data_IF_015392305916
#
_entry.id   IF_015392305916
#
_cell.length_a   1.000
_cell.length_b   1.000
_cell.length_c   1.000
_cell.angle_alpha   90.00
_cell.angle_beta   90.00
_cell.angle_gamma   90.00
#
_symmetry.space_group_name_H-M   'P 1'
#
loop_
_entity.id
_entity.type
_entity.pdbx_description
1 polymer ?
#
# COMPACT_ATOMS: atom_id res chain seq x y z
N UNK A 1 -8.62 -45.48 13.18
CA UNK A 1 -10.16 -45.53 12.99
C UNK A 1 -10.24 -46.34 12.18
N UNK A 2 -11.30 -46.87 11.91
CA UNK A 2 -11.94 -47.97 10.46
C UNK A 2 -12.03 -47.15 9.32
N UNK A 3 -11.55 -47.72 8.16
CA UNK A 3 -10.84 -46.86 7.17
C UNK A 3 -11.59 -46.48 6.63
N UNK A 4 -12.98 -46.97 6.18
CA UNK A 4 -14.05 -46.04 5.73
C UNK A 4 -15.02 -44.99 6.09
N UNK A 5 -14.24 -44.60 7.84
CA UNK A 5 -14.54 -43.50 8.47
C UNK A 5 -13.35 -42.39 8.34
N UNK A 6 -11.98 -43.05 8.17
CA UNK A 6 -11.06 -42.31 8.11
C UNK A 6 -11.65 -41.81 6.82
N UNK A 7 -11.94 -42.07 5.45
CA UNK A 7 -11.95 -41.94 4.01
C UNK A 7 -12.81 -40.67 4.29
N UNK A 8 -14.27 -41.05 4.75
CA UNK A 8 -15.35 -39.91 4.61
C UNK A 8 -14.97 -38.92 5.53
N UNK A 9 -13.85 -38.48 6.36
CA UNK A 9 -13.67 -37.39 6.97
C UNK A 9 -12.69 -37.04 6.36
N UNK A 10 -11.70 -37.43 5.59
CA UNK A 10 -11.09 -37.02 4.81
C UNK A 10 -11.71 -36.10 3.62
N UNK A 11 -12.59 -36.95 2.74
CA UNK A 11 -13.63 -36.56 1.99
C UNK A 11 -14.23 -35.33 2.46
N UNK A 12 -14.53 -35.21 3.84
CA UNK A 12 -15.80 -33.67 4.24
C UNK A 12 -14.49 -32.83 4.19
N UNK A 13 -13.12 -33.06 4.14
CA UNK A 13 -11.95 -31.86 4.86
C UNK A 13 -11.87 -31.57 3.21
N UNK A 14 -12.15 -32.31 2.48
CA UNK A 14 -11.22 -31.61 0.75
C UNK A 14 -13.08 -31.12 0.15
N UNK A 15 -13.81 -31.32 0.79
CA UNK A 15 -14.98 -30.54 0.09
C UNK A 15 -15.46 -29.64 1.14
N UNK A 16 -14.70 -29.53 2.19
CA UNK A 16 -14.81 -28.14 2.56
C UNK A 16 -13.79 -27.12 2.10
N UNK A 17 -12.40 -27.24 2.14
CA UNK A 17 -11.63 -27.08 1.38
C UNK A 17 -12.17 -26.18 0.17
N UNK A 18 -12.62 -27.11 -0.55
CA UNK A 18 -12.98 -26.39 -1.94
C UNK A 18 -14.48 -25.42 -2.21
N UNK A 19 -15.06 -25.65 -1.01
CA UNK A 19 -16.67 -24.85 -0.60
C UNK A 19 -15.73 -23.32 -0.34
N UNK A 20 -15.04 -23.55 0.92
CA UNK A 20 -14.14 -22.24 0.86
C UNK A 20 -13.26 -21.27 0.44
N UNK A 21 -12.69 -21.80 -1.15
CA UNK A 21 -12.01 -21.47 -2.01
C UNK A 21 -13.41 -20.98 -3.09
N UNK A 22 -14.46 -21.56 -3.25
CA UNK A 22 -15.01 -21.22 -3.93
C UNK A 22 -15.47 -19.25 -3.41
N UNK A 23 -15.74 -19.63 -2.12
CA UNK A 23 -16.49 -18.89 -1.43
C UNK A 23 -15.70 -17.01 -1.58
N UNK A 24 -13.96 -17.63 -1.07
CA UNK A 24 -12.92 -16.73 -1.43
C UNK A 24 -12.74 -16.32 -2.79
N UNK A 25 -12.79 -16.94 -3.28
CA UNK A 25 -13.06 -16.10 -5.23
C UNK A 25 -13.98 -15.47 -5.52
N UNK A 26 -15.35 -15.75 -4.67
CA UNK A 26 -16.24 -15.04 -5.02
C UNK A 26 -16.55 -14.11 -4.42
N UNK A 27 -15.77 -13.54 -3.18
CA UNK A 27 -15.73 -12.44 -2.61
C UNK A 27 -14.74 -11.34 -2.48
N UNK A 28 -13.38 -12.46 -3.14
CA UNK A 28 -12.50 -11.55 -4.01
C UNK A 28 -12.75 -10.53 -5.39
N UNK A 29 -13.63 -11.19 -6.28
CA UNK A 29 -14.53 -10.71 -7.18
C UNK A 29 -15.59 -9.60 -6.50
N UNK A 30 -16.38 -9.61 -5.42
CA UNK A 30 -16.82 -9.09 -4.94
C UNK A 30 -16.26 -7.61 -4.22
N UNK A 31 -15.54 -8.14 -3.81
CA UNK A 31 -14.07 -6.46 -3.20
C UNK A 31 -13.75 -5.76 -4.01
N UNK A 32 -13.23 -6.42 -5.72
CA UNK A 32 -12.95 -5.31 -6.80
C UNK A 32 -14.35 -4.35 -7.07
N UNK A 33 -15.32 -5.05 -7.03
CA UNK A 33 -16.70 -4.42 -7.50
C UNK A 33 -17.21 -2.97 -6.26
N UNK A 34 -16.75 -3.50 -5.54
CA UNK A 34 -17.13 -2.32 -4.20
C UNK A 34 -17.11 -0.78 -4.40
N UNK A 35 -16.37 -0.56 -5.53
CA UNK A 35 -16.33 0.79 -6.28
C UNK A 35 -18.20 1.04 -5.89
N UNK A 36 -18.56 0.65 -6.48
CA UNK A 36 -20.31 0.50 -6.81
C UNK A 36 -20.89 1.51 -5.46
N UNK A 37 -20.30 1.31 -4.40
CA UNK A 37 -20.94 2.02 -3.74
C UNK A 37 -20.79 3.57 -3.24
N UNK A 38 -19.78 3.97 -4.03
CA UNK A 38 -19.41 5.45 -4.14
C UNK A 38 -21.23 6.12 -4.65
N UNK A 39 -21.47 4.91 -5.64
CA UNK A 39 -23.01 6.06 -5.74
C UNK A 39 -24.07 6.46 -4.96
N UNK A 40 -23.70 5.69 -3.98
CA UNK A 40 -24.62 5.82 -2.42
C UNK A 40 -24.32 7.27 -2.06
N UNK A 41 -23.02 7.94 -2.19
CA UNK A 41 -22.90 9.23 -1.48
C UNK A 41 -23.42 10.24 -3.33
N UNK A 42 -24.56 10.29 -3.40
CA UNK A 42 -25.28 11.46 -4.30
C UNK A 42 -25.25 12.71 -4.26
N UNK A 43 -24.69 13.27 -3.25
CA UNK A 43 -25.05 14.65 -3.18
C UNK A 43 -26.50 14.78 -2.88
N UNK A 44 -27.36 14.19 -2.04
CA UNK A 44 -28.34 14.97 -1.69
C UNK A 44 -29.53 14.73 -2.88
N UNK A 45 -29.08 14.05 -3.93
CA UNK A 45 -29.70 13.83 -5.06
C UNK A 45 -30.38 12.07 -4.60
N UNK A 46 -31.54 11.98 -5.30
CA UNK A 46 -32.28 10.73 -5.42
C UNK A 46 -31.10 9.27 -6.62
N UNK A 47 -31.04 8.57 -5.89
CA UNK A 47 -30.03 8.08 -7.18
C UNK A 47 -31.14 7.11 -8.45
N UNK A 48 -30.81 7.22 -9.33
CA UNK A 48 -31.54 6.19 -10.86
C UNK A 48 -31.30 4.95 -10.51
N UNK A 49 -32.57 4.28 -9.85
CA UNK A 49 -32.58 3.13 -9.47
C UNK A 49 -32.40 1.98 -10.39
N UNK A 50 -33.13 2.40 -11.66
CA UNK A 50 -32.94 2.25 -13.59
C UNK A 50 -31.71 1.61 -14.15
N UNK A 51 -30.48 2.32 -13.42
CA UNK A 51 -29.01 2.47 -13.53
C UNK A 51 -28.44 1.52 -12.52
N UNK A 52 -29.35 0.59 -11.42
CA UNK A 52 -28.41 -0.11 -10.40
C UNK A 52 -28.78 -1.76 -10.75
N UNK A 53 -28.26 -2.60 -11.04
CA UNK A 53 -28.14 -3.89 -10.98
C UNK A 53 -28.68 -4.38 -9.85
N UNK A 54 -29.37 -5.78 -9.88
CA UNK A 54 -29.80 -6.21 -8.46
C UNK A 54 -28.91 -6.81 -7.50
N UNK A 55 -27.57 -6.82 -8.11
CA UNK A 55 -26.65 -6.80 -6.84
C UNK A 55 -26.16 -5.45 -6.17
N UNK A 56 -26.18 -4.47 -6.92
CA UNK A 56 -25.95 -3.23 -6.40
C UNK A 56 -26.85 -2.76 -5.59
N UNK A 57 -27.79 -2.88 -5.59
CA UNK A 57 -28.83 -2.87 -4.64
C UNK A 57 -29.12 -3.84 -3.56
N UNK A 58 -28.61 -5.00 -3.60
CA UNK A 58 -27.87 -5.88 -2.32
C UNK A 58 -27.36 -5.16 -1.38
N UNK A 59 -25.77 -4.83 -2.41
CA UNK A 59 -24.83 -4.84 -1.60
C UNK A 59 -25.22 -3.49 -1.02
N UNK A 60 -26.08 -2.55 -1.44
CA UNK A 60 -26.59 -0.78 -0.83
C UNK A 60 -26.97 -1.22 0.78
N UNK A 61 -28.56 -2.16 0.34
CA UNK A 61 -29.16 -2.88 1.16
C UNK A 61 -28.39 -3.11 2.59
N UNK A 62 -27.46 -4.31 1.95
CA UNK A 62 -26.48 -4.76 3.54
C UNK A 62 -25.80 -4.10 4.13
N UNK A 63 -25.13 -2.97 3.17
CA UNK A 63 -24.49 -1.94 4.04
C UNK A 63 -25.15 -0.58 4.88
N UNK A 64 -26.50 -0.25 4.39
CA UNK A 64 -27.26 0.12 5.39
C UNK A 64 -27.29 -0.49 6.07
N UNK A 65 -28.02 -2.09 6.04
CA UNK A 65 -27.79 -2.38 7.36
C UNK A 65 -27.15 -2.36 8.67
N UNK A 66 -26.35 -3.00 7.87
CA UNK A 66 -24.71 -3.07 8.96
C UNK A 66 -24.17 -1.77 9.64
N UNK A 67 -24.54 -0.86 9.16
CA UNK A 67 -24.27 0.55 9.16
C UNK A 67 -25.25 1.10 10.98
N UNK A 68 -24.75 1.06 12.32
CA UNK A 68 -24.99 1.51 12.87
C UNK A 68 -25.21 3.10 12.98
N UNK A 69 -24.43 3.73 12.16
CA UNK A 69 -24.60 4.86 12.06
C UNK A 69 -25.72 5.83 11.42
N UNK A 70 -26.18 4.71 10.09
CA UNK A 70 -27.69 4.54 9.22
C UNK A 70 -28.34 4.17 10.23
N UNK A 71 -28.35 3.79 11.01
CA UNK A 71 -29.41 2.94 11.44
C UNK A 71 -29.96 3.34 12.70
N UNK A 72 -29.38 4.69 13.26
CA UNK A 72 -30.27 5.24 14.23
C UNK A 72 -31.62 6.00 13.39
N UNK A 73 -32.56 5.34 13.10
CA UNK A 73 -33.81 6.30 12.51
C UNK A 73 -33.92 6.56 13.88
N UNK A 74 -34.59 7.58 14.19
CA UNK A 74 -35.27 8.27 15.35
C UNK A 74 -36.62 7.18 15.35
N UNK A 75 -36.56 6.85 16.60
CA UNK A 75 -37.37 5.88 17.09
C UNK A 75 -38.69 7.18 16.95
N UNK A 76 -39.68 7.54 16.65
CA UNK A 76 -41.12 8.11 16.78
C UNK A 76 -41.62 7.68 17.97
N UNK A 77 -40.94 8.23 19.05
CA UNK A 77 -41.64 8.18 20.44
C UNK A 77 -42.66 9.15 20.10
N UNK A 78 -43.81 8.57 19.57
CA UNK A 78 -44.70 10.14 19.97
C UNK A 78 -45.10 10.35 21.23
N UNK A 79 -44.74 10.90 22.11
CA UNK A 79 -44.51 11.25 23.69
C UNK A 79 -45.87 11.50 24.49
N UNK A 80 -47.28 11.36 23.52
CA UNK A 80 -48.45 10.78 24.37
C UNK A 80 -49.24 9.39 24.59
N UNK A 81 -48.51 8.73 23.13
CA UNK A 81 -49.19 7.85 23.60
C UNK A 81 -47.89 6.57 24.00
N UNK A 82 -47.23 6.53 23.86
CA UNK A 82 -46.28 5.46 24.64
C UNK A 82 -46.08 4.22 23.75
N UNK A 83 -46.46 4.31 22.86
CA UNK A 83 -46.62 3.07 21.86
C UNK A 83 -46.47 3.50 20.38
N UNK A 84 -45.46 2.56 20.41
CA UNK A 84 -44.73 2.52 18.97
C UNK A 84 -45.22 2.16 17.83
N UNK A 85 -46.51 2.87 17.19
CA UNK A 85 -47.14 2.74 16.64
C UNK A 85 -47.18 2.59 15.04
N UNK A 86 -45.51 3.48 14.86
CA UNK A 86 -45.49 3.89 13.52
C UNK A 86 -44.07 3.14 12.89
N UNK A 87 -43.59 1.58 13.03
CA UNK A 87 -42.56 1.00 12.40
C UNK A 87 -42.97 1.09 11.15
N UNK A 88 -42.48 1.99 10.47
CA UNK A 88 -42.15 2.06 8.88
C UNK A 88 -42.24 0.44 8.49
N UNK A 89 -43.19 0.30 7.75
CA UNK A 89 -43.31 -1.56 6.93
C UNK A 89 -41.82 -1.52 6.39
N UNK A 90 -41.17 -1.01 6.15
CA UNK A 90 -39.68 -0.49 5.22
C UNK A 90 -38.25 -0.20 6.51
N UNK A 91 -38.89 0.39 7.59
CA UNK A 91 -37.30 0.23 8.46
C UNK A 91 -36.81 -0.70 8.52
N UNK A 92 -35.51 -0.57 8.41
CA UNK A 92 -34.32 -1.67 8.47
C UNK A 92 -34.71 -2.86 9.73
N UNK A 93 -34.99 -2.32 10.49
CA UNK A 93 -35.67 -3.09 11.95
C UNK A 93 -36.79 -3.79 11.68
N UNK A 94 -37.62 -3.40 11.34
CA UNK A 94 -38.83 -3.74 10.69
C UNK A 94 -38.62 -5.46 9.59
N UNK A 95 -37.32 -4.96 8.97
CA UNK A 95 -37.32 -5.91 7.71
C UNK A 95 -36.27 -7.32 7.99
N UNK A 96 -35.40 -6.66 9.11
CA UNK A 96 -35.01 -7.90 9.86
C UNK A 96 -35.76 -8.81 10.69
N UNK A 97 -36.68 -7.92 11.01
CA UNK A 97 -37.46 -8.75 12.27
C UNK A 97 -38.85 -9.71 11.36
N UNK A 98 -38.68 -9.27 10.17
CA UNK A 98 -39.30 -10.30 9.34
C UNK A 98 -38.94 -11.15 8.37
N UNK A 99 -37.57 -11.54 9.07
CA UNK A 99 -36.46 -12.54 8.50
C UNK A 99 -36.22 -11.93 6.86
N UNK A 100 -36.33 -10.89 6.51
CA UNK A 100 -36.04 -10.42 4.43
C UNK A 100 -34.25 -10.69 4.83
N UNK A 101 -34.08 -11.19 4.08
CA UNK A 101 -32.55 -11.22 3.89
C UNK A 101 -32.62 -9.96 1.99
N UNK A 102 -31.47 -9.27 2.06
CA UNK A 102 -30.90 -9.13 0.55
C UNK A 102 -30.53 -10.27 -0.38
N UNK A 103 -31.02 -11.78 -0.18
CA UNK A 103 -30.83 -12.45 -1.03
C UNK A 103 -31.83 -13.12 -1.17
N UNK A 104 -33.62 -12.75 -0.45
CA UNK A 104 -34.77 -13.07 -0.86
C UNK A 104 -35.59 -12.10 -0.98
N UNK A 105 -35.51 -10.71 -1.58
CA UNK A 105 -35.75 -9.87 -1.96
C UNK A 105 -36.28 -9.48 -3.39
N UNK A 106 -37.79 -9.14 -3.55
CA UNK A 106 -37.25 -8.97 -5.13
C UNK A 106 -36.49 -7.33 -5.64
N UNK A 107 -36.55 -7.00 -6.66
CA UNK A 107 -35.83 -5.85 -6.96
C UNK A 107 -37.10 -4.84 -6.44
N UNK A 108 -38.39 -4.44 -6.53
CA UNK A 108 -39.03 -3.39 -5.79
C UNK A 108 -38.93 -3.66 -4.66
N UNK A 109 -38.99 -4.50 -3.87
CA UNK A 109 -38.74 -4.38 -2.18
C UNK A 109 -36.96 -3.73 -1.84
N UNK A 110 -36.04 -4.40 -2.93
CA UNK A 110 -34.84 -3.97 -2.73
C UNK A 110 -34.97 -2.26 -2.79
N UNK A 111 -35.25 -1.63 -3.58
CA UNK A 111 -35.57 -0.06 -4.23
C UNK A 111 -36.44 0.46 -3.32
N UNK A 112 -37.33 -0.08 -2.64
CA UNK A 112 -37.70 0.81 -1.69
C UNK A 112 -37.25 0.82 0.05
N UNK A 113 -36.48 -0.30 0.05
CA UNK A 113 -35.65 -0.38 1.47
C UNK A 113 -34.38 0.36 1.39
N UNK A 114 -33.76 0.54 -0.01
CA UNK A 114 -32.74 1.42 -0.10
C UNK A 114 -33.37 3.33 -0.38
N UNK A 115 -33.93 3.27 -1.49
CA UNK A 115 -34.68 4.59 -0.99
C UNK A 115 -35.34 5.19 0.55
N UNK A 116 -35.45 4.26 1.18
CA UNK A 116 -36.38 4.25 2.75
C UNK A 116 -34.89 4.94 3.64
N UNK A 117 -34.14 4.13 3.72
CA UNK A 117 -32.42 4.09 4.01
C UNK A 117 -31.97 5.77 3.37
N UNK A 118 -32.45 5.77 2.35
CA UNK A 118 -31.52 7.27 1.76
C UNK A 118 -32.39 8.39 1.95
N UNK A 119 -33.79 7.80 1.51
CA UNK A 119 -34.52 9.49 2.29
C UNK A 119 -34.42 10.18 3.70
N UNK A 120 -33.99 8.78 4.71
CA UNK A 120 -33.73 9.47 6.23
C UNK A 120 -32.53 10.04 6.26
N UNK A 121 -31.72 10.07 5.19
CA UNK A 121 -30.03 10.48 5.36
C UNK A 121 -30.18 12.17 4.59
N UNK A 122 -31.43 12.19 4.00
CA UNK A 122 -31.69 13.49 2.63
C UNK A 122 -31.37 12.95 1.99
N UNK A 123 -30.45 11.79 1.07
CA UNK A 123 -29.85 11.20 0.51
C UNK A 123 -28.38 12.00 0.37
N UNK A 124 -28.02 12.41 1.36
CA UNK A 124 -27.05 12.83 1.96
C UNK A 124 -25.93 12.16 2.65
N UNK A 125 -25.16 11.21 2.66
CA UNK A 125 -24.93 9.65 3.66
C UNK A 125 -23.31 10.62 3.17
N UNK A 126 -22.84 10.35 4.33
CA UNK A 126 -21.54 11.01 5.07
C UNK A 126 -20.44 10.05 3.83
N UNK A 127 -19.33 10.33 3.11
CA UNK A 127 -18.83 9.24 2.09
C UNK A 127 -18.00 8.21 3.74
N UNK A 128 -17.50 8.60 4.72
CA UNK A 128 -16.26 8.32 5.81
C UNK A 128 -17.49 7.68 6.51
N UNK A 129 -18.92 7.53 6.57
CA UNK A 129 -19.91 6.77 7.06
C UNK A 129 -20.33 5.25 6.40
N UNK A 130 -20.25 5.99 5.06
CA UNK A 130 -19.89 4.97 3.98
C UNK A 130 -18.79 4.22 3.75
N UNK A 131 -17.75 4.49 3.56
CA UNK A 131 -16.70 3.89 4.14
C UNK A 131 -16.61 2.79 5.02
N UNK A 132 -16.95 3.62 6.66
CA UNK A 132 -17.00 2.60 7.85
C UNK A 132 -17.88 1.60 7.09
N UNK A 133 -19.11 1.69 7.02
CA UNK A 133 -19.79 0.40 6.64
C UNK A 133 -19.62 -0.89 6.48
N UNK A 134 -18.79 -0.12 4.94
CA UNK A 134 -17.98 -1.08 3.58
C UNK A 134 -17.21 -2.11 4.26
N UNK A 135 -16.00 -1.24 5.03
CA UNK A 135 -15.08 -1.91 5.91
C UNK A 135 -15.68 -2.74 6.74
N UNK A 136 -16.56 -2.66 7.50
CA UNK A 136 -16.88 -3.71 8.92
C UNK A 136 -17.74 -4.99 8.02
N UNK A 137 -18.47 -4.16 6.83
CA UNK A 137 -18.84 -6.16 5.85
C UNK A 137 -17.73 -6.68 5.76
N UNK A 138 -16.58 -5.90 4.75
CA UNK A 138 -15.74 -6.87 4.36
C UNK A 138 -14.70 -7.59 5.53
N UNK A 139 -14.69 -6.76 6.43
CA UNK A 139 -14.01 -7.29 7.83
C UNK A 139 -14.86 -8.49 8.28
N UNK A 140 -15.87 -8.26 8.44
CA UNK A 140 -16.68 -9.38 8.76
C UNK A 140 -16.85 -10.80 8.42
N UNK A 141 -16.40 -10.76 6.83
CA UNK A 141 -16.49 -11.28 5.80
C UNK A 141 -15.04 -11.84 5.95
N UNK A 142 -14.26 -11.40 6.05
CA UNK A 142 -13.00 -11.83 6.01
C UNK A 142 -12.26 -13.03 7.67
N UNK A 143 -13.16 -12.04 8.94
CA UNK A 143 -13.03 -12.72 10.31
C UNK A 143 -13.88 -13.96 10.02
N UNK A 144 -14.82 -14.19 9.64
CA UNK A 144 -15.51 -15.39 8.85
C UNK A 144 -14.68 -16.32 7.98
N UNK A 145 -14.23 -16.00 7.18
CA UNK A 145 -13.62 -16.65 6.37
C UNK A 145 -12.26 -17.46 7.09
N UNK A 146 -11.57 -16.32 7.40
CA UNK A 146 -10.29 -16.92 8.53
C UNK A 146 -11.01 -18.11 9.49
N UNK A 147 -12.04 -17.90 10.29
CA UNK A 147 -12.73 -19.01 11.50
C UNK A 147 -12.79 -19.96 10.33
N UNK A 148 -13.51 -20.16 9.53
CA UNK A 148 -13.44 -21.06 8.95
C UNK A 148 -12.38 -22.29 8.20
N UNK A 149 -10.95 -21.44 7.93
CA UNK A 149 -9.97 -22.16 7.49
C UNK A 149 -9.15 -22.53 8.65
N UNK A 150 -9.27 -21.66 9.91
CA UNK A 150 -8.29 -22.81 11.09
C UNK A 150 -9.28 -23.62 11.84
N UNK A 151 -10.89 -23.47 11.92
CA UNK A 151 -11.14 -25.04 11.91
C UNK A 151 -10.87 -25.91 10.91
N UNK A 152 -11.20 -26.14 9.50
CA UNK A 152 -10.68 -27.14 8.91
C UNK A 152 -9.14 -27.18 9.06
N UNK A 153 -8.25 -26.68 9.29
CA UNK A 153 -6.90 -27.04 9.58
C UNK A 153 -6.98 -27.78 10.93
N UNK A 154 -7.95 -27.51 11.85
CA UNK A 154 -7.99 -28.34 13.39
C UNK A 154 -8.57 -29.43 13.07
N UNK A 155 -9.55 -29.62 12.42
CA UNK A 155 -10.40 -30.79 12.32
C UNK A 155 -8.94 -31.93 11.05
N UNK A 156 -7.81 -30.97 10.53
CA UNK A 156 -6.88 -32.27 9.80
C UNK A 156 -6.10 -32.42 10.78
N UNK A 157 -5.68 -31.54 11.41
CA UNK A 157 -4.88 -31.64 13.03
C UNK A 157 -5.03 -33.20 13.96
N UNK A 158 -6.71 -33.26 14.44
CA UNK A 158 -7.10 -33.91 15.15
C UNK A 158 -7.20 -35.27 14.44
N UNK A 159 -7.43 -35.23 13.00
CA UNK A 159 -7.30 -36.68 12.03
C UNK A 159 -5.98 -37.00 11.84
N UNK A 160 -4.98 -36.39 12.02
CA UNK A 160 -3.42 -37.03 11.91
C UNK A 160 -3.21 -37.58 13.62
N UNK A 161 -3.70 -36.94 14.33
CA UNK A 161 -3.64 -37.10 15.57
C UNK A 161 -4.02 -38.81 16.14
N UNK A 162 -5.27 -38.54 16.26
CA UNK A 162 -6.11 -39.75 16.21
C UNK A 162 -5.94 -41.23 15.31
N UNK A 163 -5.27 -41.21 14.36
CA UNK A 163 -4.40 -42.32 13.49
C UNK A 163 -3.21 -42.04 13.37
N UNK A 164 -1.86 -41.61 14.30
CA UNK A 164 -0.90 -41.80 14.73
C UNK A 164 0.21 -41.29 13.09
N UNK A 165 1.64 -41.82 13.60
CA UNK A 165 2.61 -41.21 12.93
C UNK A 165 2.20 -42.03 11.23
N UNK A 166 1.86 -42.59 10.88
CA UNK A 166 1.25 -43.45 9.84
C UNK A 166 -0.19 -42.79 8.75
N UNK A 167 -0.69 -42.02 9.10
CA UNK A 167 -1.51 -41.08 7.97
C UNK A 167 -1.46 -39.46 7.57
N UNK A 168 -0.68 -39.99 6.96
CA UNK A 168 -0.55 -38.82 5.66
C UNK A 168 -0.84 -37.95 4.15
N UNK A 169 -2.07 -37.71 4.70
CA UNK A 169 -2.24 -37.62 3.13
C UNK A 169 -1.42 -36.63 2.54
N UNK A 170 -0.89 -36.64 1.28
CA UNK A 170 -0.11 -35.38 0.75
C UNK A 170 -0.99 -34.43 0.14
N UNK A 171 -1.83 -35.03 -0.07
CA UNK A 171 -3.23 -34.57 -1.11
C UNK A 171 -3.79 -33.31 -0.30
N UNK A 172 -4.02 -34.19 1.06
CA UNK A 172 -5.22 -32.53 1.44
C UNK A 172 -4.21 -31.67 2.58
N UNK A 173 -2.68 -32.00 2.73
CA UNK A 173 -1.84 -30.85 2.95
C UNK A 173 -1.48 -30.50 1.81
N UNK A 174 -1.11 -30.44 0.98
CA UNK A 174 -0.88 -29.34 -0.35
C UNK A 174 -2.01 -28.68 -0.12
N UNK A 175 -3.45 -29.13 -0.69
CA UNK A 175 -4.40 -28.39 -0.47
C UNK A 175 -4.47 -27.38 0.72
N UNK A 176 -4.73 -28.12 1.65
CA UNK A 176 -4.65 -27.02 3.23
C UNK A 176 -3.34 -25.65 2.93
N UNK A 177 -2.16 -25.83 2.65
CA UNK A 177 -0.86 -25.12 1.89
C UNK A 177 -1.32 -24.33 1.09
N UNK A 178 -2.43 -24.39 0.29
CA UNK A 178 -3.14 -23.38 -1.14
C UNK A 178 -3.73 -22.67 -0.33
N UNK A 179 -4.87 -23.38 0.53
CA UNK A 179 -5.96 -22.97 0.95
C UNK A 179 -5.37 -21.47 2.11
N UNK A 180 -4.07 -21.83 2.37
CA UNK A 180 -3.37 -20.74 3.73
C UNK A 180 -2.80 -19.62 3.03
N UNK A 181 -2.27 -20.14 1.81
CA UNK A 181 -1.84 -19.28 0.68
C UNK A 181 -2.91 -18.33 0.06
N UNK A 182 -4.10 -18.42 -0.13
CA UNK A 182 -4.95 -17.74 -0.53
C UNK A 182 -5.67 -17.27 0.48
N UNK A 183 -5.85 -17.60 1.47
CA UNK A 183 -6.80 -16.91 2.68
C UNK A 183 -5.49 -15.69 3.25
N UNK A 184 -4.33 -15.74 2.85
CA UNK A 184 -3.20 -14.77 3.15
C UNK A 184 -3.77 -13.68 2.15
N UNK A 185 -3.88 -14.23 0.46
CA UNK A 185 -3.91 -13.18 -0.34
C UNK A 185 -5.15 -12.63 -0.30
N UNK A 186 -6.13 -13.43 0.07
CA UNK A 186 -8.00 -12.57 0.14
C UNK A 186 -7.71 -11.73 1.03
N UNK A 187 -6.31 -11.68 2.25
CA UNK A 187 -6.37 -10.80 3.67
C UNK A 187 -5.98 -9.59 2.88
N UNK A 188 -5.07 -9.86 2.14
CA UNK A 188 -4.15 -8.58 1.70
C UNK A 188 -5.10 -8.33 0.73
N UNK A 189 -6.15 -8.74 -0.02
CA UNK A 189 -7.07 -7.75 -0.90
C UNK A 189 -7.97 -6.94 -0.20
N UNK A 190 -8.73 -7.75 0.95
CA UNK A 190 -9.31 -6.64 1.84
C UNK A 190 -8.79 -5.64 2.46
N UNK A 191 -7.38 -5.69 2.95
CA UNK A 191 -6.60 -4.27 3.36
C UNK A 191 -6.29 -3.90 2.28
N UNK A 192 -5.98 -3.82 1.16
CA UNK A 192 -5.76 -3.37 -0.02
C UNK A 192 -7.11 -2.06 -0.79
N UNK A 193 -8.20 -3.04 -0.48
CA UNK A 193 -9.62 -2.90 -0.84
C UNK A 193 -10.35 -1.57 0.45
N UNK A 194 -9.88 -1.75 1.84
CA UNK A 194 -10.27 -0.94 2.64
C UNK A 194 -9.64 -0.08 2.86
N UNK A 195 -8.42 0.12 2.72
CA UNK A 195 -7.54 1.62 2.23
C UNK A 195 -7.87 2.18 0.82
N UNK A 196 -8.12 1.77 -0.23
CA UNK A 196 -8.78 2.42 -0.95
C UNK A 196 -10.50 2.45 -1.05
N UNK A 197 -11.32 2.08 0.02
CA UNK A 197 -12.73 2.84 -0.01
C UNK A 197 -12.09 4.29 1.39
N UNK A 198 -11.49 3.98 2.38
CA UNK A 198 -11.28 5.37 3.09
C UNK A 198 -10.30 6.15 2.62
N UNK A 199 -9.62 6.15 1.52
CA UNK A 199 -8.73 7.00 0.89
C UNK A 199 -9.84 7.66 -0.18
N UNK A 200 -10.80 6.94 -1.03
CA UNK A 200 -11.19 7.61 -1.77
C UNK A 200 -12.48 8.59 -1.28
N UNK A 201 -12.87 8.34 0.12
CA UNK A 201 -13.92 8.94 1.05
C UNK A 201 -13.35 9.80 1.73
N UNK A 202 -11.69 9.95 1.98
CA UNK A 202 -11.27 11.09 2.42
C UNK A 202 -10.93 12.26 1.16
N UNK A 203 -10.77 11.27 0.13
CA UNK A 203 -10.52 12.61 -1.36
C UNK A 203 -11.94 13.24 -1.82
N UNK A 204 -13.21 12.45 -1.80
CA UNK A 204 -13.86 13.01 -1.73
C UNK A 204 -14.73 14.19 -0.97
N UNK A 205 -14.14 13.99 0.64
CA UNK A 205 -14.46 14.81 1.62
C UNK A 205 -13.32 16.33 1.45
N UNK A 206 -12.16 15.96 1.13
CA UNK A 206 -11.05 17.24 1.29
C UNK A 206 -11.57 17.86 -0.35
N UNK A 207 -12.15 17.25 -0.87
CA UNK A 207 -12.36 17.88 -2.50
C UNK A 207 -14.39 19.15 -2.27
N UNK A 208 -14.94 18.61 -1.08
CA UNK A 208 -15.99 19.40 -0.51
C UNK A 208 -15.64 19.77 0.51
N UNK A 209 -14.54 19.93 1.09
CA UNK A 209 -14.06 21.14 2.45
C UNK A 209 -13.91 22.39 2.07
N UNK A 210 -13.78 23.02 0.58
CA UNK A 210 -13.13 24.31 0.62
C UNK A 210 -14.84 25.20 1.06
N UNK A 211 -13.84 25.97 1.81
CA UNK A 211 -14.18 27.12 2.69
C UNK A 211 -14.45 26.81 4.07
N UNK A 212 -14.51 25.51 4.40
CA UNK A 212 -14.47 24.74 5.75
C UNK A 212 -13.48 25.56 6.74
N UNK A 213 -13.63 25.39 7.99
CA UNK A 213 -12.44 25.81 9.16
C UNK A 213 -11.39 25.20 8.77
N UNK A 214 -10.06 25.50 9.08
CA UNK A 214 -8.99 24.65 9.51
C UNK A 214 -8.88 23.01 10.79
N UNK A 215 -10.12 23.53 11.53
CA UNK A 215 -10.50 22.46 12.16
C UNK A 215 -11.28 21.41 12.31
N UNK A 216 -12.43 21.86 11.17
CA UNK A 216 -12.94 20.67 10.12
C UNK A 216 -12.51 20.05 9.54
N UNK A 217 -11.58 20.50 8.92
CA UNK A 217 -10.96 20.06 7.44
C UNK A 217 -9.21 18.79 8.43
N UNK A 218 -8.93 19.44 9.53
CA UNK A 218 -8.48 18.51 10.38
C UNK A 218 -8.97 17.47 10.95
N UNK A 219 -9.59 17.56 11.19
CA UNK A 219 -11.21 16.52 12.00
C UNK A 219 -11.08 15.59 10.92
N UNK A 220 -11.91 16.23 9.52
CA UNK A 220 -11.54 15.23 8.52
C UNK A 220 -10.07 14.16 8.53
N UNK A 221 -9.17 14.70 8.21
CA UNK A 221 -8.15 13.88 8.25
C UNK A 221 -7.92 13.12 9.53
N UNK A 222 -7.48 13.02 11.10
CA UNK A 222 -7.55 12.27 12.01
C UNK A 222 -8.37 11.60 11.75
N UNK A 223 -9.97 11.79 11.81
CA UNK A 223 -11.02 10.80 11.21
C UNK A 223 -10.46 9.90 10.89
N UNK A 224 -10.41 9.65 9.15
CA UNK A 224 -9.64 9.20 8.13
C UNK A 224 -8.68 8.19 8.75
N UNK A 225 -7.64 9.08 9.81
CA UNK A 225 -6.74 8.50 9.96
C UNK A 225 -6.70 7.29 11.03
N UNK A 226 -7.70 7.82 12.01
CA UNK A 226 -8.34 7.04 12.87
C UNK A 226 -8.40 5.53 12.68
N UNK A 227 -9.63 6.03 11.36
CA UNK A 227 -10.13 4.15 10.54
C UNK A 227 -9.30 3.25 10.02
N UNK A 228 -7.57 3.96 9.64
CA UNK A 228 -6.41 2.84 9.26
C UNK A 228 -6.03 2.46 10.51
N UNK A 229 -6.07 2.54 11.54
CA UNK A 229 -5.10 2.25 12.49
C UNK A 229 -6.15 0.97 12.81
N UNK A 230 -5.64 -0.40 12.77
CA UNK A 230 -5.49 -1.44 12.50
C UNK A 230 -6.74 -2.25 13.74
N UNK A 231 -6.76 -1.59 14.76
CA UNK A 231 -7.53 -1.70 15.86
C UNK A 231 -8.89 -2.20 15.56
N UNK A 232 -9.39 -1.06 14.81
CA UNK A 232 -10.88 -1.01 14.37
C UNK A 232 -11.48 -1.48 13.24
N UNK A 233 -10.42 -2.27 12.68
CA UNK A 233 -10.69 -2.80 11.17
C UNK A 233 -10.84 -4.30 11.35
N UNK A 234 -10.45 -4.63 12.54
CA UNK A 234 -9.98 -6.11 12.86
C UNK A 234 -11.17 -6.68 12.84
N UNK A 235 -12.28 -6.02 13.35
CA UNK A 235 -13.74 -6.60 14.09
C UNK A 235 -12.78 -7.58 15.12
N UNK A 236 -12.13 -7.62 15.63
CA UNK A 236 -11.29 -8.92 16.70
C UNK A 236 -10.28 -9.86 16.44
N UNK A 237 -10.33 -9.85 14.97
CA UNK A 237 -9.25 -10.51 14.74
C UNK A 237 -8.00 -10.32 14.94
N UNK A 238 -6.99 -10.85 15.56
CA UNK A 238 -5.42 -9.80 15.58
C UNK A 238 -4.55 -10.32 13.81
N UNK A 239 -5.54 -10.93 13.41
CA UNK A 239 -4.61 -10.89 11.66
C UNK A 239 -4.34 -10.12 10.96
N UNK A 240 -4.94 -8.84 11.39
CA UNK A 240 -5.02 -7.31 10.65
C UNK A 240 -4.18 -6.67 11.09
N UNK A 241 -3.56 -7.03 12.75
CA UNK A 241 -2.67 -6.08 13.24
C UNK A 241 -1.42 -5.07 12.36
N UNK A 242 -1.31 -5.77 11.54
CA UNK A 242 0.10 -4.98 10.51
C UNK A 242 -0.03 -4.29 9.37
N UNK A 243 -1.02 -3.85 9.42
CA UNK A 243 -1.02 -2.81 8.48
C UNK A 243 -0.44 -1.16 9.15
N UNK A 244 0.70 -1.47 9.58
CA UNK A 244 2.03 -0.20 9.33
C UNK A 244 2.47 0.22 8.38
N UNK A 245 2.33 -0.22 7.14
CA UNK A 245 3.19 0.65 6.22
C UNK A 245 1.97 1.14 5.30
N UNK A 246 1.06 0.67 5.10
CA UNK A 246 0.04 1.40 4.30
C UNK A 246 -0.20 2.69 4.34
N UNK A 247 -0.18 3.81 4.24
CA UNK A 247 -0.32 5.31 4.14
C UNK A 247 -1.21 5.64 2.76
N UNK A 248 -2.28 6.66 3.60
CA UNK A 248 -3.34 6.72 3.10
C UNK A 248 -2.82 8.52 1.78
N UNK A 249 -2.64 7.77 0.39
CA UNK A 249 -2.38 8.35 -0.70
C UNK A 249 -3.22 9.69 -1.09
N UNK A 250 -2.96 10.70 -0.96
CA UNK A 250 -3.88 12.38 -1.07
C UNK A 250 -3.03 12.53 -2.79
N UNK A 251 -2.08 11.78 -3.23
CA UNK A 251 -1.68 12.38 -4.49
C UNK A 251 -2.83 12.63 -5.72
N UNK A 252 -3.05 13.50 -6.20
CA UNK A 252 -3.98 14.00 -7.53
C UNK A 252 -5.30 14.07 -6.70
N UNK A 253 -5.36 14.48 -5.19
CA UNK A 253 -6.49 14.73 -4.46
C UNK A 253 -7.20 15.97 -5.12
N UNK A 254 -7.99 17.11 -4.84
CA UNK A 254 -8.53 18.50 -5.71
C UNK A 254 -8.52 18.80 -4.35
N UNK A 255 -7.46 19.90 -3.68
CA UNK A 255 -7.34 20.51 -2.27
C UNK A 255 -7.98 22.06 -3.00
N UNK A 256 -8.49 22.13 -4.26
CA UNK A 256 -8.10 23.49 -4.28
C UNK A 256 -9.27 24.76 -3.43
N UNK A 257 -8.56 25.66 -2.75
CA UNK A 257 -8.96 26.10 -1.52
C UNK A 257 -9.59 25.53 -0.40
N UNK A 258 -9.05 24.90 -0.04
CA UNK A 258 -9.13 23.70 1.37
C UNK A 258 -7.98 24.29 2.26
N UNK A 259 -8.15 24.70 3.34
CA UNK A 259 -7.45 25.41 4.38
C UNK A 259 -7.10 24.15 4.99
N UNK A 260 -5.75 23.59 5.02
CA UNK A 260 -4.49 22.89 5.85
C UNK A 260 -3.99 23.49 6.68
N UNK A 261 -4.39 24.82 7.29
CA UNK A 261 -3.63 25.57 8.40
C UNK A 261 -3.62 24.78 9.56
N UNK A 262 -2.52 24.23 9.59
CA UNK A 262 -2.00 23.53 11.00
C UNK A 262 -2.54 21.77 11.00
N UNK A 263 -2.96 21.70 9.89
CA UNK A 263 -3.44 19.67 9.64
C UNK A 263 -2.15 19.53 9.98
N UNK A 264 -2.12 18.18 10.87
CA UNK A 264 -0.70 17.16 9.98
C UNK A 264 -1.20 16.23 9.35
N UNK A 265 -0.63 15.81 8.74
CA UNK A 265 -0.88 14.85 7.54
C UNK A 265 0.16 13.99 7.88
N UNK A 266 0.87 13.71 8.89
CA UNK A 266 1.90 12.75 9.11
C UNK A 266 1.27 11.18 9.21
N UNK A 267 2.48 10.55 8.14
CA UNK A 267 1.49 8.68 7.91
C UNK A 267 0.93 9.26 6.02
N UNK A 268 0.35 10.71 5.90
CA UNK A 268 -0.39 10.87 4.34
C UNK A 268 0.88 10.47 3.32
N UNK A 269 0.68 10.29 2.16
CA UNK A 269 1.21 10.75 0.86
C UNK A 269 1.02 11.24 0.41
N UNK A 270 1.73 12.23 -0.13
CA UNK A 270 1.04 13.50 -0.70
C UNK A 270 1.70 14.39 -1.50
N UNK A 271 1.48 13.63 -3.03
CA UNK A 271 2.54 14.93 -3.95
C UNK A 271 2.35 16.50 -3.85
N UNK A 272 3.67 17.55 -4.11
CA UNK A 272 3.68 19.09 -3.74
C UNK A 272 3.02 19.62 -4.60
N UNK A 273 2.34 18.93 -6.13
CA UNK A 273 1.72 19.74 -6.79
C UNK A 273 0.06 19.49 -6.39
N UNK A 274 -0.39 18.31 -5.48
CA UNK A 274 -1.75 18.48 -4.65
C UNK A 274 -1.62 19.37 -3.88
N UNK A 275 -0.33 19.28 -2.77
CA UNK A 275 -0.24 19.88 -1.97
C UNK A 275 -0.30 21.61 -2.13
N UNK A 276 0.10 21.83 -3.39
CA UNK A 276 -0.21 23.25 -3.45
C UNK A 276 -1.48 24.26 -3.91
N UNK A 277 -2.22 23.21 -3.77
CA UNK A 277 -3.48 23.87 -4.43
C UNK A 277 -4.04 24.10 -3.06
N UNK A 278 -3.87 23.68 -1.92
CA UNK A 278 -4.44 23.92 -0.63
C UNK A 278 -4.31 25.38 0.09
N UNK A 279 -4.62 26.28 1.18
CA UNK A 279 -4.18 26.94 1.59
C UNK A 279 -3.45 26.99 2.75
N UNK A 280 -2.47 27.42 3.41
CA UNK A 280 -1.54 27.34 4.81
C UNK A 280 -0.54 26.21 4.96
N UNK A 281 -0.16 25.88 3.72
CA UNK A 281 0.86 24.76 3.43
C UNK A 281 1.71 24.95 4.66
N UNK A 282 2.16 26.53 4.55
CA UNK A 282 3.67 26.78 5.20
C UNK A 282 3.01 26.15 6.65
N UNK A 283 2.16 26.08 7.02
CA UNK A 283 2.24 25.86 8.83
C UNK A 283 1.72 24.23 8.68
N UNK A 284 1.60 23.61 7.49
CA UNK A 284 1.08 21.89 7.70
C UNK A 284 2.28 21.08 8.17
N UNK A 285 2.19 20.20 8.83
CA UNK A 285 2.32 19.28 9.66
C UNK A 285 3.07 18.02 9.22
N UNK A 286 3.92 16.97 9.36
CA UNK A 286 3.97 15.91 9.37
C UNK A 286 4.07 15.66 8.08
N UNK A 287 4.34 16.44 7.06
CA UNK A 287 5.02 16.22 5.63
C UNK A 287 6.63 16.50 5.72
N UNK A 288 7.70 15.52 4.49
CA UNK A 288 8.80 15.58 3.99
C UNK A 288 8.92 17.71 3.93
N UNK A 289 9.80 18.09 4.44
CA UNK A 289 9.98 19.62 3.95
C UNK A 289 10.77 19.85 2.35
N UNK A 290 10.94 19.05 2.00
CA UNK A 290 10.93 18.92 0.17
C UNK A 290 9.95 18.96 -0.38
N UNK A 291 8.98 18.21 0.06
CA UNK A 291 7.35 18.13 -0.64
C UNK A 291 6.50 19.61 -0.41
N UNK A 292 6.91 19.82 1.08
CA UNK A 292 6.03 21.09 1.17
C UNK A 292 7.14 22.51 0.83
N UNK A 293 8.06 22.43 0.58
CA UNK A 293 9.13 23.76 -0.49
C UNK A 293 8.66 23.13 -1.06
N UNK A 294 8.66 22.28 -2.19
CA UNK A 294 8.26 22.29 -3.51
C UNK A 294 6.83 22.61 -3.84
N UNK A 295 5.65 22.77 -2.82
CA UNK A 295 3.93 22.77 -3.02
C UNK A 295 4.21 24.36 -2.67
N UNK A 296 5.16 24.67 -1.96
CA UNK A 296 5.40 26.32 -1.96
C UNK A 296 5.53 26.99 -2.96
N UNK A 297 6.70 26.65 -3.62
CA UNK A 297 7.63 27.10 -4.74
C UNK A 297 6.19 26.33 -6.20
N UNK A 298 5.73 25.69 -6.22
CA UNK A 298 4.52 25.57 -7.14
C UNK A 298 3.24 26.57 -7.26
N UNK A 299 2.91 27.43 -5.76
CA UNK A 299 1.84 28.37 -5.39
C UNK A 299 2.68 29.76 -6.30
N UNK A 300 4.02 29.25 -5.68
CA UNK A 300 4.89 30.90 -6.16
C UNK A 300 4.49 30.73 -7.51
N UNK A 301 4.98 30.09 -8.58
CA UNK A 301 4.63 29.68 -10.08
C UNK A 301 3.30 30.18 -10.58
N UNK A 302 2.34 29.35 -9.68
CA UNK A 302 0.76 30.19 -10.55
C UNK A 302 0.62 31.22 -9.84
N UNK A 303 1.09 31.89 -8.93
CA UNK A 303 1.21 33.63 -9.37
C UNK A 303 1.85 34.53 -9.88
N UNK A 304 3.54 34.10 -10.51
CA UNK A 304 4.12 34.60 -11.52
C UNK A 304 3.49 34.09 -12.65
N UNK A 305 2.17 33.21 -12.92
CA UNK A 305 2.18 32.56 -14.29
C UNK A 305 0.23 33.37 -14.32
N UNK A 306 -0.23 34.28 -13.15
CA UNK A 306 -1.30 34.88 -13.50
C UNK A 306 -0.55 36.31 -13.32
N UNK A 307 0.35 36.31 -13.08
CA UNK A 307 1.07 37.81 -13.41
C UNK A 307 1.25 37.74 -14.73
N UNK A 308 2.24 37.26 -15.28
CA UNK A 308 2.07 36.65 -16.97
C UNK A 308 1.35 36.81 -17.53
N UNK A 309 -0.21 36.41 -17.49
CA UNK A 309 -0.91 36.38 -17.82
C UNK A 309 -2.12 37.75 -18.14
N UNK A 310 -1.68 38.74 -16.88
CA UNK A 310 -2.44 40.18 -16.98
C UNK A 310 -1.76 41.05 -18.12
N UNK A 311 -0.17 40.54 -18.27
CA UNK A 311 0.19 41.05 -18.97
C UNK A 311 0.53 40.93 -20.52
N UNK A 312 -0.37 40.24 -21.07
CA UNK A 312 -1.22 39.99 -22.21
C UNK A 312 -1.92 40.82 -22.84
N UNK A 313 -2.76 41.30 -21.64
CA UNK A 313 -3.84 42.83 -21.88
C UNK A 313 -3.62 44.34 -20.76
N UNK A 314 -2.21 44.48 -20.59
CA UNK A 314 -1.71 45.24 -19.91
C UNK A 314 -2.83 46.59 -19.87
N UNK A 315 -3.58 46.91 -18.37
CA UNK A 315 -3.93 48.20 -17.93
C UNK A 315 -2.78 49.05 -17.67
N UNK A 316 -3.26 50.53 -17.58
CA UNK A 316 -1.93 51.73 -17.69
C UNK A 316 -1.04 51.60 -16.47
N UNK A 317 -1.63 51.09 -15.32
CA UNK A 317 -0.34 50.80 -14.69
C UNK A 317 0.30 49.82 -14.54
N UNK A 318 0.04 48.64 -15.40
CA UNK A 318 0.89 47.48 -15.69
C UNK A 318 1.47 48.34 -16.66
N UNK A 319 1.65 48.95 -17.86
CA UNK A 319 2.56 49.58 -18.94
C UNK A 319 3.27 50.52 -17.74
N UNK A 320 3.14 51.43 -16.75
CA UNK A 320 3.51 52.03 -16.08
C UNK A 320 4.86 51.06 -15.33
N UNK A 321 4.37 49.76 -14.38
CA UNK A 321 5.30 48.89 -14.11
C UNK A 321 6.44 48.69 -14.61
N UNK A 322 6.36 48.53 -15.74
CA UNK A 322 6.83 47.70 -16.54
C UNK A 322 8.67 48.40 -17.42
N UNK A 323 8.10 49.51 -17.31
CA UNK A 323 9.02 50.57 -17.60
C UNK A 323 10.37 50.54 -17.53
N UNK A 324 10.30 50.33 -15.89
CA UNK A 324 11.32 49.40 -14.94
C UNK A 324 12.30 48.46 -15.23
N UNK A 325 11.44 47.66 -16.62
CA UNK A 325 11.87 46.06 -16.85
C UNK A 325 11.80 46.65 -18.48
N UNK A 326 12.27 47.50 -18.85
CA UNK A 326 12.05 47.47 -20.51
C UNK A 326 11.28 47.43 -21.19
N UNK A 327 10.11 47.71 -20.45
CA UNK A 327 8.92 47.58 -21.19
C UNK A 327 8.09 46.34 -20.96
N UNK A 328 7.11 46.13 -21.38
CA UNK A 328 5.65 44.74 -21.16
C UNK A 328 6.69 43.59 -21.96
N UNK A 329 7.08 43.58 -22.77
CA UNK A 329 7.96 42.51 -23.08
C UNK A 329 9.28 42.44 -22.45
N UNK A 330 9.90 43.09 -21.40
CA UNK A 330 11.11 43.15 -20.48
C UNK A 330 10.67 42.47 -19.52
N UNK A 331 9.00 42.71 -18.99
CA UNK A 331 8.51 42.61 -18.04
C UNK A 331 8.17 40.70 -18.29
N UNK A 332 7.65 40.48 -18.98
CA UNK A 332 7.15 39.33 -19.17
C UNK A 332 8.21 38.00 -19.51
N UNK A 333 9.44 38.69 -19.72
CA UNK A 333 10.88 38.02 -20.10
C UNK A 333 11.24 37.63 -18.74
N UNK A 334 11.56 38.86 -17.67
CA UNK A 334 11.92 38.79 -16.58
C UNK A 334 11.02 37.73 -15.37
N UNK A 335 9.69 37.63 -15.95
CA UNK A 335 8.93 37.17 -15.14
C UNK A 335 9.00 35.58 -15.53
N UNK A 336 9.19 35.32 -16.93
CA UNK A 336 9.32 33.79 -18.05
C UNK A 336 10.79 33.19 -17.02
N UNK A 337 12.17 34.06 -16.73
CA UNK A 337 12.97 33.99 -16.06
C UNK A 337 13.05 33.73 -14.91
N UNK A 338 11.82 34.36 -14.11
CA UNK A 338 11.60 33.91 -12.46
C UNK A 338 10.59 32.31 -12.02
N UNK A 339 9.92 32.13 -13.36
CA UNK A 339 9.23 30.97 -13.57
C UNK A 339 10.07 29.38 -14.12
N UNK A 340 11.37 29.46 -14.43
CA UNK A 340 12.01 28.78 -15.10
C UNK A 340 13.06 28.54 -14.13
N UNK A 341 13.46 29.51 -13.37
CA UNK A 341 14.01 29.37 -11.96
C UNK A 341 13.54 28.39 -11.16
N UNK A 342 11.95 28.79 -10.80
CA UNK A 342 11.51 28.10 -9.58
C UNK A 342 11.31 26.85 -10.06
N UNK A 343 10.72 26.34 -11.62
CA UNK A 343 10.41 24.90 -11.76
C UNK A 343 12.27 23.96 -11.50
N UNK A 344 13.41 24.82 -11.99
CA UNK A 344 14.69 24.18 -11.35
C UNK A 344 14.62 23.85 -9.55
N UNK A 345 14.08 25.33 -8.97
CA UNK A 345 14.27 24.84 -7.85
C UNK A 345 13.19 23.67 -7.45
N UNK A 346 12.32 23.40 -7.67
CA UNK A 346 11.01 21.95 -7.41
C UNK A 346 11.82 20.79 -8.18
N UNK A 347 12.69 20.95 -9.29
CA UNK A 347 13.74 19.22 -9.78
C UNK A 347 14.39 19.22 -8.65
N UNK A 348 15.28 20.41 -8.04
CA UNK A 348 16.67 20.37 -7.64
C UNK A 348 16.01 19.28 -5.80
N UNK A 349 14.89 20.27 -5.66
CA UNK A 349 13.99 19.23 -4.47
C UNK A 349 14.44 18.18 -4.59
N UNK A 350 13.38 17.92 -5.34
CA UNK A 350 12.52 16.61 -5.71
C UNK A 350 13.48 15.76 -5.71
N UNK A 351 14.52 15.78 -6.57
CA UNK A 351 15.80 15.17 -7.41
C UNK A 351 16.63 14.42 -5.59
N UNK A 352 16.88 15.58 -4.56
CA UNK A 352 17.35 15.60 -3.60
C UNK A 352 16.17 14.72 -2.90
N UNK A 353 15.40 14.47 -2.56
CA UNK A 353 14.18 13.79 -2.11
C UNK A 353 14.13 12.11 -2.66
N UNK A 354 14.00 12.15 -3.63
CA UNK A 354 14.03 11.12 -4.51
C UNK A 354 15.91 10.42 -4.39
N UNK A 355 16.84 11.08 -4.39
CA UNK A 355 17.80 10.77 -3.92
C UNK A 355 18.03 10.40 -2.65
N UNK A 356 17.81 10.78 -1.83
CA UNK A 356 18.12 10.59 -0.50
C UNK A 356 16.83 8.73 -0.27
N UNK A 357 16.07 8.99 -0.48
CA UNK A 357 14.67 7.78 -0.86
C UNK A 357 15.39 6.68 -1.22
N UNK A 358 16.33 6.68 -2.30
CA UNK A 358 16.68 5.67 -3.26
C UNK A 358 18.22 5.39 -2.78
N UNK A 359 19.02 6.41 -2.17
CA UNK A 359 20.08 6.01 -1.29
C UNK A 359 19.44 5.04 -0.10
N UNK A 360 18.49 5.25 0.52
CA UNK A 360 18.15 4.83 1.67
C UNK A 360 17.66 2.99 1.10
N UNK A 361 17.18 2.95 -0.06
CA UNK A 361 16.78 1.73 -0.55
C UNK A 361 17.77 1.27 -1.11
N UNK A 362 18.63 1.90 -1.28
CA UNK A 362 20.43 0.73 -1.98
C UNK A 362 20.88 0.26 -0.66
N UNK A 363 20.81 1.67 0.29
CA UNK A 363 21.53 0.97 1.72
C UNK A 363 20.89 -0.07 2.22
N UNK A 364 19.51 -0.38 2.32
CA UNK A 364 18.64 -1.48 3.04
C UNK A 364 18.76 -2.53 2.21
N UNK A 365 18.88 -2.59 0.69
CA UNK A 365 19.27 -3.67 -0.32
C UNK A 365 20.75 -4.18 0.00
N UNK A 366 21.48 -3.13 0.03
CA UNK A 366 22.76 -3.59 0.53
C UNK A 366 23.07 -4.20 1.78
N UNK A 367 22.66 -4.19 2.71
CA UNK A 367 22.41 -4.38 4.15
C UNK A 367 21.89 -6.22 3.88
N UNK A 368 20.53 -6.50 3.14
CA UNK A 368 19.98 -7.29 3.11
C UNK A 368 20.92 -8.23 2.12
N UNK A 369 21.09 -7.81 1.23
CA UNK A 369 22.49 -8.94 0.30
C UNK A 369 23.42 -8.98 1.28
N UNK A 370 24.02 -8.39 1.95
CA UNK A 370 25.54 -8.57 3.12
C UNK A 370 25.14 -9.76 4.21
N UNK A 371 23.50 -9.87 4.67
CA UNK A 371 23.14 -10.81 5.63
C UNK A 371 23.56 -11.81 5.14
N UNK A 372 22.39 -11.69 3.52
CA UNK A 372 22.38 -13.59 2.80
C UNK A 372 23.69 -13.91 2.28
N UNK A 373 24.76 -12.96 2.23
CA UNK A 373 26.22 -13.45 1.76
C UNK A 373 26.45 -14.01 3.19
N UNK A 374 26.85 -13.87 4.41
CA UNK A 374 27.11 -14.13 5.59
C UNK A 374 26.33 -15.59 6.09
N UNK A 375 24.85 -15.51 5.47
CA UNK A 375 24.08 -16.70 5.39
C UNK A 375 25.24 -18.02 4.02
N UNK A 376 25.33 -17.43 3.14
CA UNK A 376 26.12 -18.26 1.92
C UNK A 376 27.61 -18.43 1.92
N UNK A 377 27.95 -17.95 3.12
CA UNK A 377 29.70 -17.88 3.02
C UNK A 377 30.47 -19.13 3.80
N UNK A 378 29.79 -19.92 4.51
CA UNK A 378 30.06 -21.10 4.63
C UNK A 378 30.51 -22.23 3.50
N UNK A 379 29.34 -22.31 2.65
CA UNK A 379 28.68 -22.64 1.25
C UNK A 379 29.74 -22.85 0.44
N UNK A 380 29.82 -21.04 0.34
CA UNK A 380 30.91 -20.77 -0.98
C UNK A 380 32.49 -20.95 -0.29
N UNK A 381 33.10 -20.98 0.78
CA UNK A 381 34.01 -21.62 1.30
C UNK A 381 34.23 -23.00 1.13
N UNK A 382 33.35 -23.53 1.54
CA UNK A 382 33.62 -25.41 1.15
C UNK A 382 33.62 -25.37 -0.45
N UNK A 383 32.82 -24.78 -1.46
CA UNK A 383 32.91 -24.78 -2.57
C UNK A 383 34.55 -24.37 -3.07
N UNK A 384 35.37 -23.22 -2.88
CA UNK A 384 35.99 -22.98 -3.38
C UNK A 384 37.51 -23.62 -2.73
N UNK A 385 37.68 -24.38 -1.11
CA UNK A 385 38.10 -25.02 -1.10
C UNK A 385 38.12 -26.54 -1.92
N UNK A 386 37.01 -27.25 -2.26
CA UNK A 386 37.35 -28.30 -2.30
C UNK A 386 37.93 -28.04 -3.90
N UNK A 387 36.97 -26.81 -4.68
CA UNK A 387 37.90 -26.81 -6.07
C UNK A 387 39.26 -26.41 -6.38
N UNK A 388 40.01 -25.93 -5.33
CA UNK A 388 41.43 -25.72 -5.51
C UNK A 388 41.81 -27.43 -4.78
N UNK A 389 41.38 -28.22 -4.02
CA UNK A 389 42.08 -29.36 -3.84
C UNK A 389 41.62 -29.96 -5.18
N UNK A 390 40.96 -30.02 -5.85
CA UNK A 390 40.63 -30.59 -6.71
C UNK A 390 41.19 -30.36 -7.98
N UNK A 391 41.54 -29.16 -8.25
CA UNK A 391 42.46 -28.49 -9.18
C UNK A 391 43.85 -28.81 -8.61
N UNK A 392 44.49 -28.74 -7.65
CA UNK A 392 46.12 -29.28 -7.41
C UNK A 392 46.09 -31.01 -7.39
N UNK A 393 44.78 -31.59 -7.52
CA UNK A 393 44.92 -32.94 -7.73
C UNK A 393 45.26 -33.26 -9.06
N UNK A 394 44.62 -32.50 -9.59
CA UNK A 394 44.68 -32.71 -11.14
C UNK A 394 45.95 -32.27 -11.55
N UNK A 395 46.74 -31.30 -11.03
CA UNK A 395 48.04 -30.66 -11.46
C UNK A 395 49.01 -31.86 -11.16
N UNK A 396 48.84 -32.12 -9.83
CA UNK A 396 49.68 -33.13 -9.18
C UNK A 396 49.90 -34.94 -10.55
N UNK A 397 48.86 -34.88 -10.89
CA UNK A 397 48.31 -35.97 -11.87
C UNK A 397 48.86 -35.92 -13.64
N UNK A 398 48.62 -35.11 -13.98
CA UNK A 398 49.22 -34.52 -15.01
C UNK A 398 50.54 -34.57 -15.12
N UNK A 399 50.98 -33.73 -14.07
CA UNK A 399 52.85 -33.36 -13.92
C UNK A 399 53.19 -34.75 -13.37
N UNK A 400 52.79 -35.92 -13.05
CA UNK A 400 53.56 -36.99 -13.25
C UNK A 400 53.18 -38.49 -13.97
N UNK A 401 52.32 -37.49 -14.94
CA UNK A 401 51.66 -38.67 -15.93
C UNK A 401 52.28 -37.95 -17.18
N UNK A 402 53.28 -36.76 -17.32
CA UNK A 402 53.92 -36.06 -18.20
C UNK A 402 55.03 -36.62 -18.79
N UNK A 403 56.11 -36.71 -19.27
CA UNK A 403 57.07 -37.08 -19.75
C UNK A 403 58.63 -36.48 -18.81
N UNK A 404 58.29 -36.01 -17.82
CA UNK A 404 59.16 -35.47 -16.97
C UNK A 404 58.97 -36.63 -15.36
N UNK A 405 57.68 -37.10 -15.71
CA UNK A 405 57.61 -37.63 -14.27
C UNK A 405 57.79 -38.53 -14.03
N UNK A 406 58.36 -39.32 -12.78
CA UNK A 406 58.51 -40.72 -12.60
C UNK A 406 57.67 -41.55 -12.50
N UNK A 407 56.41 -41.15 -12.86
CA UNK A 407 54.94 -42.03 -12.41
C UNK A 407 54.55 -41.71 -11.51
N UNK A 408 53.28 -41.95 -11.38
CA UNK A 408 52.39 -42.04 -9.88
C UNK A 408 52.25 -43.79 -9.58
N UNK A 409 53.11 -44.28 -8.56
CA UNK A 409 51.86 -45.55 -7.90
C UNK A 409 50.63 -46.06 -8.33
N UNK A 410 50.43 -47.35 -8.03
CA UNK A 410 48.58 -47.75 -8.31
C UNK A 410 48.08 -46.29 -6.90
N UNK A 411 49.10 -46.61 -6.05
CA UNK A 411 48.14 -46.17 -4.57
C UNK A 411 47.86 -44.49 -4.81
N UNK A 412 49.05 -44.09 -5.14
CA UNK A 412 49.36 -42.41 -5.58
C UNK A 412 48.00 -41.94 -6.74
N UNK A 413 47.86 -42.31 -7.74
CA UNK A 413 46.29 -42.46 -8.45
C UNK A 413 45.01 -42.72 -7.66
N UNK A 414 44.99 -43.90 -6.75
CA UNK A 414 44.00 -43.53 -6.32
C UNK A 414 43.63 -42.93 -5.39
N UNK A 415 44.83 -42.34 -4.42
CA UNK A 415 44.78 -40.91 -3.34
C UNK A 415 43.92 -40.08 -4.36
N UNK A 416 44.77 -39.63 -5.61
CA UNK A 416 44.37 -38.19 -6.39
C UNK A 416 42.90 -38.74 -6.73
N UNK A 417 42.44 -39.87 -6.93
CA UNK A 417 41.26 -40.20 -7.73
C UNK A 417 39.99 -39.61 -6.41
N UNK A 418 40.26 -40.14 -5.16
CA UNK A 418 39.44 -39.78 -3.97
C UNK A 418 39.19 -38.68 -4.09
N UNK A 419 40.49 -37.78 -3.85
CA UNK A 419 40.62 -36.23 -3.39
C UNK A 419 39.69 -35.97 -4.85
N UNK A 420 40.11 -36.07 -6.03
CA UNK A 420 38.70 -34.80 -7.28
C UNK A 420 37.67 -35.69 -7.02
N UNK A 421 37.00 -37.29 -6.24
CA UNK A 421 35.64 -37.56 -6.11
C UNK A 421 35.22 -36.87 -4.79
N UNK A 422 35.68 -37.10 -3.95
CA UNK A 422 35.62 -36.20 -2.60
C UNK A 422 34.85 -34.10 -2.79
N UNK A 423 36.31 -33.49 -3.37
CA UNK A 423 35.83 -32.27 -3.75
C UNK A 423 34.46 -32.25 -4.62
N UNK A 424 34.83 -32.92 -5.83
CA UNK A 424 33.32 -32.91 -6.51
C UNK A 424 31.67 -32.93 -6.01
N UNK A 425 31.97 -34.04 -5.11
CA UNK A 425 30.75 -34.06 -4.61
C UNK A 425 30.17 -32.49 -3.26
N UNK A 426 31.18 -32.05 -2.57
CA UNK A 426 31.68 -30.96 -1.81
C UNK A 426 31.30 -29.62 -3.13
N UNK A 427 31.66 -29.71 -4.06
CA UNK A 427 31.26 -28.91 -5.18
C UNK A 427 30.16 -28.95 -5.59
N UNK A 428 29.29 -30.02 -5.81
CA UNK A 428 28.41 -30.40 -6.25
C UNK A 428 27.24 -29.89 -4.87
N UNK A 429 27.23 -30.04 -3.84
CA UNK A 429 26.45 -29.86 -2.86
C UNK A 429 26.03 -28.49 -2.51
N UNK A 430 27.47 -27.47 -2.56
CA UNK A 430 27.50 -26.13 -2.88
C UNK A 430 27.41 -25.35 -3.59
N UNK A 431 27.46 -25.39 -5.05
CA UNK A 431 27.16 -24.77 -6.09
C UNK A 431 26.39 -24.21 -6.20
N UNK A 432 24.90 -24.06 -5.63
CA UNK A 432 24.01 -23.14 -5.55
C UNK A 432 24.54 -21.67 -4.55
N UNK A 433 24.49 -22.46 -3.50
CA UNK A 433 25.52 -21.14 -2.49
C UNK A 433 26.60 -20.41 -3.45
N UNK A 434 27.42 -21.32 -3.59
CA UNK A 434 28.31 -20.24 -4.44
C UNK A 434 28.07 -19.22 -5.79
N UNK A 435 27.18 -19.86 -6.15
CA UNK A 435 26.73 -19.26 -7.81
C UNK A 435 25.64 -18.03 -6.97
N UNK A 436 24.63 -17.95 -6.07
CA UNK A 436 23.86 -17.00 -5.25
C UNK A 436 25.04 -16.17 -4.65
N UNK A 437 25.82 -16.68 -3.85
CA UNK A 437 26.90 -15.54 -3.49
C UNK A 437 27.98 -14.46 -4.17
N UNK A 438 28.21 -15.25 -5.39
CA UNK A 438 28.93 -14.58 -6.62
C UNK A 438 28.15 -13.26 -7.21
N UNK A 439 26.58 -13.94 -7.16
CA UNK A 439 25.29 -13.22 -7.63
C UNK A 439 24.86 -11.69 -6.83
N UNK A 440 24.97 -12.21 -5.33
CA UNK A 440 24.85 -11.10 -4.63
C UNK A 440 26.34 -10.07 -4.54
N UNK A 441 27.88 -10.49 -4.74
CA UNK A 441 28.49 -9.44 -4.83
C UNK A 441 28.87 -8.88 -5.87
N UNK A 442 27.80 -9.06 -7.32
CA UNK A 442 27.94 -8.22 -8.05
C UNK A 442 26.76 -6.97 -8.34
N UNK A 443 25.74 -7.48 -7.35
CA UNK A 443 24.42 -6.41 -7.20
C UNK A 443 24.57 -5.80 -6.21
N UNK A 444 25.54 -5.76 -5.06
CA UNK A 444 26.11 -5.07 -4.06
C UNK A 444 27.42 -4.03 -4.82
N UNK A 445 28.30 -4.64 -5.48
CA UNK A 445 28.74 -3.84 -6.00
C UNK A 445 28.02 -2.57 -7.12
N UNK A 446 27.56 -3.29 -7.62
CA UNK A 446 26.44 -2.47 -8.91
C UNK A 446 25.93 -1.37 -8.18
N UNK A 447 24.99 -1.39 -6.83
CA UNK A 447 24.31 -0.45 -6.00
C UNK A 447 25.44 0.66 -4.99
N UNK A 448 26.47 -0.25 -5.10
CA UNK A 448 27.51 0.78 -4.28
C UNK A 448 28.28 2.05 -4.92
N UNK A 449 28.31 1.30 -6.58
CA UNK A 449 28.55 2.21 -7.61
C UNK A 449 27.84 3.26 -8.18
N UNK A 450 26.59 3.00 -7.73
CA UNK A 450 25.44 4.06 -8.24
C UNK A 450 24.72 5.31 -6.77
N UNK A 451 25.54 4.32 -5.70
CA UNK A 451 25.44 5.89 -4.45
C UNK A 451 26.34 6.52 -4.64
N UNK A 452 28.14 5.75 -5.34
CA UNK A 452 29.27 6.49 -5.32
C UNK A 452 29.19 7.59 -6.78
N UNK A 453 27.91 7.39 -7.84
CA UNK A 453 28.06 8.77 -8.97
C UNK A 453 27.14 9.48 -8.38
N UNK A 454 26.35 9.48 -7.57
CA UNK A 454 25.62 10.56 -7.32
C UNK A 454 25.42 11.39 -6.25
N UNK A 455 26.85 10.99 -5.08
CA UNK A 455 27.70 11.72 -4.40
C UNK A 455 28.37 12.87 -5.13
N UNK A 456 29.20 12.38 -5.97
CA UNK A 456 29.57 12.79 -6.90
C UNK A 456 29.31 14.07 -7.88
N UNK A 457 28.14 13.81 -7.99
CA UNK A 457 27.44 15.18 -8.80
C UNK A 457 26.68 16.27 -7.78
N UNK A 458 26.20 15.89 -6.65
CA UNK A 458 25.77 16.37 -5.31
C UNK A 458 26.81 17.57 -4.93
N UNK A 459 27.86 16.80 -5.08
CA UNK A 459 29.26 17.78 -4.87
C UNK A 459 29.76 18.98 -5.46
N UNK A 460 28.88 18.89 -6.72
CA UNK A 460 29.21 19.87 -7.86
C UNK A 460 27.90 21.13 -7.99
N UNK A 461 27.27 21.18 -6.18
CA UNK A 461 26.77 22.48 -6.31
C UNK A 461 27.71 23.62 -5.75
N UNK A 462 28.14 24.42 -6.69
CA UNK A 462 29.21 25.32 -6.27
C UNK A 462 28.80 26.29 -4.88
N UNK A 463 29.83 25.36 -4.05
CA UNK A 463 30.20 26.61 -3.00
C UNK A 463 30.26 27.72 -3.42
N UNK A 464 29.51 29.35 -2.94
CA UNK A 464 29.30 30.33 -3.44
C UNK A 464 30.51 30.94 -2.99
N UNK A 465 31.33 32.11 -3.65
CA UNK A 465 32.51 32.39 -3.47
C UNK A 465 32.48 33.06 -2.23
N UNK A 466 33.67 32.96 -1.19
CA UNK A 466 33.75 33.55 -0.02
C UNK A 466 33.85 35.17 0.00
N UNK A 467 33.12 35.93 0.51
CA UNK A 467 33.23 37.23 0.21
C UNK A 467 34.23 37.48 0.79
N UNK A 468 34.38 38.76 0.26
CA UNK A 468 36.06 39.70 0.13
C UNK A 468 36.10 39.57 2.09
N UNK A 469 37.72 39.05 1.95
CA UNK A 469 38.11 39.10 3.61
C UNK A 469 38.28 40.86 3.71
N UNK A 470 37.31 41.33 4.61
CA UNK A 470 37.05 42.52 5.84
C UNK A 470 38.52 43.16 6.44
N UNK A 471 39.47 43.34 5.62
CA UNK A 471 40.72 43.82 6.09
C UNK A 471 40.62 44.77 7.66
N UNK A 472 41.23 44.75 8.57
CA UNK A 472 41.11 44.60 10.26
C UNK A 472 42.66 45.91 9.73
N UNK A 473 42.09 47.15 10.04
CA UNK A 473 42.67 48.46 9.79
C UNK A 473 43.03 48.21 11.78
N UNK A 474 44.37 48.27 11.83
CA UNK A 474 44.82 48.23 12.99
C UNK A 474 45.55 49.98 12.99
N UNK A 475 44.91 50.33 14.19
CA UNK A 475 45.07 51.99 14.47
C UNK A 475 46.50 52.15 15.34
N UNK A 476 47.57 52.55 14.92
CA UNK A 476 48.36 53.56 16.00
C UNK A 476 48.00 54.62 16.40
#
# INVERSE_FOLDING_TARGET
MPPEELERRTQQIVRSIEQLEQVMTSDTERLKKVETLSKLATGGKKPDYDKLTDQELRDMFDVGIKSTTINNLPDGLDPESGVVTNQHPHSVIGVMEAGLTSATMSREQLVTAVDDLLKHNNYNIHPMVLAEAQIMMISAGSAEMDGKVEKVMFDNMNLETEEGEGYKNEEVREQLKQLKAQSKTFGKTVEDTSTSIVQGALQKQLGAAQGKSPQEVSSIIEHAKGRMNATDMSGGTKSLAKVKDQKLDLSGANLKGVDLSRSDLTGLKIDPKTLSQAKGVEQVRGIDPNVKGAALTYQKIDKLEAELDKLKNPGILDRIKAIRHGGIEGAKKDLINKIDKAKEDIIQRMDSAMSETLQKQNQESIEKLGHRQDELAPGDLAYREAEKQRNAAATIQAFAEGPLGDGLSKEGRQELQTIQEKSQKVMNTNEKAHLEHDKNDLEIEALKKNVSVRESLGSKVKTEPEGPKVGTSVKM
#
